data_IF_257619583101
#
_entry.id   IF_257619583101
#
_cell.length_a   1.000
_cell.length_b   1.000
_cell.length_c   1.000
_cell.angle_alpha   90.00
_cell.angle_beta   90.00
_cell.angle_gamma   90.00
#
_symmetry.space_group_name_H-M   'P 1'
#
loop_
_entity.id
_entity.type
_entity.pdbx_description
1 polymer ?
#
# COMPACT_ATOMS: atom_id res chain seq x y z
N UNK A 1 -23.34 -43.95 23.27
CA UNK A 1 -23.97 -43.25 22.39
C UNK A 1 -23.20 -41.93 22.19
N UNK A 2 -23.07 -42.16 20.87
CA UNK A 2 -23.31 -41.91 19.47
C UNK A 2 -24.52 -41.71 19.26
N UNK A 3 -24.42 -40.59 17.76
CA UNK A 3 -25.59 -39.93 17.05
C UNK A 3 -25.30 -38.44 17.53
N UNK A 4 -25.00 -37.32 16.64
CA UNK A 4 -25.26 -37.25 15.22
C UNK A 4 -23.98 -36.18 14.34
N UNK A 5 -23.94 -37.35 13.37
CA UNK A 5 -23.29 -36.65 12.24
C UNK A 5 -24.58 -37.08 11.00
N UNK A 6 -25.07 -36.25 10.84
CA UNK A 6 -25.75 -36.46 9.53
C UNK A 6 -25.36 -35.02 8.38
N UNK A 7 -24.93 -35.81 7.54
CA UNK A 7 -24.72 -34.85 5.88
C UNK A 7 -25.83 -34.74 5.23
N UNK A 8 -25.88 -33.90 4.85
CA UNK A 8 -27.18 -33.28 3.72
C UNK A 8 -26.25 -34.00 2.49
N UNK A 9 -26.51 -34.99 1.97
CA UNK A 9 -26.39 -35.46 0.45
C UNK A 9 -27.54 -34.81 -0.41
N UNK A 10 -26.69 -34.16 -1.46
CA UNK A 10 -27.69 -34.18 -2.83
C UNK A 10 -27.80 -32.58 -2.90
N UNK A 11 -27.35 -32.56 -4.43
CA UNK A 11 -27.93 -32.26 -5.34
C UNK A 11 -27.09 -32.18 -6.19
N UNK A 12 -27.05 -32.99 -7.45
CA UNK A 12 -25.95 -33.16 -8.48
C UNK A 12 -26.78 -32.22 -9.34
N UNK A 13 -26.10 -31.37 -10.59
CA UNK A 13 -26.22 -31.49 -11.55
C UNK A 13 -27.03 -30.15 -12.36
N UNK A 14 -26.46 -28.75 -12.35
CA UNK A 14 -26.91 -28.20 -13.55
C UNK A 14 -25.57 -27.58 -13.66
N UNK A 15 -25.22 -28.12 -15.61
CA UNK A 15 -24.26 -27.23 -16.27
C UNK A 15 -23.57 -26.01 -15.89
N UNK A 16 -21.77 -26.92 -15.21
CA UNK A 16 -20.53 -25.83 -15.55
C UNK A 16 -20.32 -25.97 -16.84
N UNK A 17 -20.34 -25.42 -17.70
CA UNK A 17 -19.91 -24.97 -18.63
C UNK A 17 -18.37 -24.67 -18.29
N UNK A 18 -17.11 -25.16 -18.64
CA UNK A 18 -15.69 -25.06 -18.61
C UNK A 18 -15.35 -24.44 -19.22
N UNK A 19 -14.99 -22.59 -18.99
CA UNK A 19 -14.39 -21.93 -19.38
C UNK A 19 -12.85 -22.00 -19.76
N UNK A 20 -12.98 -22.40 -21.02
CA UNK A 20 -11.70 -22.41 -21.74
C UNK A 20 -11.06 -21.88 -21.42
N UNK A 21 -9.95 -21.39 -20.99
CA UNK A 21 -8.85 -20.19 -20.98
C UNK A 21 -8.83 -19.36 -22.03
N UNK A 22 -9.31 -18.37 -22.34
CA UNK A 22 -8.93 -17.64 -23.24
C UNK A 22 -7.40 -17.66 -23.31
N UNK A 23 -6.64 -17.67 -24.35
CA UNK A 23 -5.36 -17.97 -24.31
C UNK A 23 -5.14 -16.04 -25.05
N UNK A 24 -4.69 -15.32 -23.83
CA UNK A 24 -3.87 -13.78 -24.30
C UNK A 24 -3.00 -14.07 -25.48
N UNK A 25 -3.11 -13.76 -26.49
CA UNK A 25 -2.19 -13.64 -27.32
C UNK A 25 -0.67 -13.30 -26.74
N UNK A 26 -0.21 -14.46 -26.66
CA UNK A 26 1.70 -13.94 -26.11
C UNK A 26 1.77 -12.69 -26.67
N UNK A 27 2.33 -12.28 -26.26
CA UNK A 27 3.25 -10.65 -26.92
C UNK A 27 4.76 -11.26 -26.70
N UNK A 28 4.80 -11.56 -27.59
CA UNK A 28 6.57 -12.08 -27.84
C UNK A 28 7.26 -11.44 -27.13
N UNK A 29 8.03 -11.02 -26.58
CA UNK A 29 8.80 -9.33 -26.23
C UNK A 29 10.07 -9.75 -27.72
N UNK A 30 9.27 -8.66 -28.35
CA UNK A 30 10.02 -8.99 -29.75
C UNK A 30 11.71 -8.06 -29.22
N UNK A 31 12.12 -9.71 -29.57
CA UNK A 31 13.59 -9.56 -29.02
C UNK A 31 14.47 -8.01 -29.82
N UNK A 32 14.47 -7.20 -28.95
CA UNK A 32 15.03 -5.79 -29.55
C UNK A 32 16.48 -6.76 -29.74
N UNK A 33 16.77 -6.25 -31.15
CA UNK A 33 18.11 -6.67 -31.98
C UNK A 33 18.74 -5.63 -31.38
N UNK A 34 19.55 -5.11 -30.41
CA UNK A 34 20.32 -4.17 -30.44
C UNK A 34 21.58 -4.82 -31.27
N UNK A 35 21.71 -4.22 -32.51
CA UNK A 35 22.82 -3.60 -33.12
C UNK A 35 23.73 -3.40 -33.06
N UNK A 36 24.54 -3.92 -32.06
CA UNK A 36 26.10 -3.09 -31.30
C UNK A 36 26.59 -2.42 -32.47
N UNK A 37 26.63 -1.23 -32.78
CA UNK A 37 27.34 -0.55 -33.89
C UNK A 37 29.15 -0.12 -32.89
N UNK A 38 29.82 -1.14 -32.98
CA UNK A 38 30.89 -0.92 -32.77
C UNK A 38 31.50 0.88 -32.27
N UNK A 39 31.65 1.00 -31.66
CA UNK A 39 31.98 2.34 -31.44
C UNK A 39 33.73 2.75 -32.01
N UNK A 40 33.31 3.38 -32.79
CA UNK A 40 34.59 3.76 -33.72
C UNK A 40 35.51 4.50 -32.95
N UNK A 41 35.89 3.86 -32.34
CA UNK A 41 37.18 4.65 -31.41
C UNK A 41 38.27 5.78 -32.67
N UNK A 42 38.18 6.99 -32.25
CA UNK A 42 39.16 7.84 -33.26
C UNK A 42 40.33 7.47 -32.59
N UNK A 43 41.03 7.35 -33.48
CA UNK A 43 42.77 6.99 -33.99
C UNK A 43 43.43 7.96 -33.13
N UNK A 44 43.59 8.01 -31.84
CA UNK A 44 44.03 9.06 -31.27
C UNK A 44 46.11 9.03 -31.11
N UNK A 45 46.66 9.37 -32.58
CA UNK A 45 48.17 10.05 -32.31
C UNK A 45 48.23 10.75 -31.20
N UNK A 46 49.08 9.50 -30.58
CA UNK A 46 50.23 9.65 -29.35
C UNK A 46 51.52 10.91 -29.97
N UNK A 47 51.67 12.20 -29.60
CA UNK A 47 52.61 12.79 -30.04
C UNK A 47 53.88 12.14 -29.09
N UNK A 48 55.16 12.21 -30.38
CA UNK A 48 55.83 11.89 -29.86
C UNK A 48 57.09 12.77 -29.07
N UNK A 49 56.97 12.46 -27.48
CA UNK A 49 57.59 13.09 -27.05
C UNK A 49 59.12 13.12 -25.89
N UNK A 50 60.04 13.67 -26.08
CA UNK A 50 61.61 13.20 -25.49
C UNK A 50 61.64 13.04 -23.82
N UNK A 51 60.98 13.10 -22.94
CA UNK A 51 60.74 13.24 -21.95
C UNK A 51 60.55 11.98 -21.13
N UNK A 52 60.86 11.38 -19.63
CA UNK A 52 60.79 9.98 -19.13
C UNK A 52 59.76 10.45 -17.80
N UNK A 53 58.88 11.47 -17.61
CA UNK A 53 57.96 12.21 -16.60
C UNK A 53 56.75 12.63 -17.12
N UNK A 54 56.71 12.18 -18.57
CA UNK A 54 55.19 12.73 -18.82
C UNK A 54 54.24 11.15 -18.47
N UNK A 55 54.81 10.16 -18.89
CA UNK A 55 54.14 9.00 -18.80
C UNK A 55 53.42 8.58 -17.65
N UNK A 56 54.23 8.63 -16.09
CA UNK A 56 53.48 8.68 -14.87
C UNK A 56 52.16 9.45 -14.70
N UNK A 57 53.15 10.99 -15.54
CA UNK A 57 51.90 11.73 -15.28
C UNK A 57 50.42 11.39 -15.88
N UNK A 58 50.37 10.98 -16.84
CA UNK A 58 49.37 10.10 -17.20
C UNK A 58 48.71 8.78 -17.39
N UNK A 59 49.64 7.93 -16.59
CA UNK A 59 49.37 7.31 -15.83
C UNK A 59 48.19 7.51 -14.48
N UNK A 60 48.47 8.38 -13.49
CA UNK A 60 48.64 9.42 -12.40
C UNK A 60 46.79 9.79 -12.63
N UNK A 61 46.85 10.56 -13.95
CA UNK A 61 45.74 11.30 -14.32
C UNK A 61 44.59 9.91 -14.39
N UNK A 62 45.01 9.11 -15.24
CA UNK A 62 44.04 7.67 -15.54
C UNK A 62 43.70 6.89 -14.40
N UNK A 63 44.70 7.29 -12.86
CA UNK A 63 44.44 6.25 -12.03
C UNK A 63 43.24 7.60 -11.16
N UNK A 64 43.60 8.39 -10.77
CA UNK A 64 42.34 9.59 -10.81
C UNK A 64 41.69 9.80 -11.15
N UNK A 65 41.10 9.78 -12.72
CA UNK A 65 39.84 9.36 -13.25
C UNK A 65 39.15 8.12 -13.05
N UNK A 66 40.12 7.55 -12.71
CA UNK A 66 38.98 5.61 -13.17
C UNK A 66 38.70 5.79 -11.17
N UNK A 67 39.38 6.03 -9.89
CA UNK A 67 39.18 6.49 -8.74
C UNK A 67 37.68 7.34 -8.71
N UNK A 68 37.78 8.37 -9.29
CA UNK A 68 36.40 9.56 -9.61
C UNK A 68 35.26 8.74 -10.32
N UNK A 69 35.54 8.00 -11.47
CA UNK A 69 34.75 7.24 -11.88
C UNK A 69 34.23 5.68 -10.82
N UNK A 70 34.64 5.26 -9.86
CA UNK A 70 34.50 4.59 -8.83
C UNK A 70 33.64 5.05 -7.44
N UNK A 71 34.22 6.25 -7.34
CA UNK A 71 33.70 7.25 -6.12
C UNK A 71 32.13 7.47 -6.68
N UNK A 72 31.29 7.59 -8.20
CA UNK A 72 30.53 7.50 -8.13
C UNK A 72 29.47 6.42 -7.97
N UNK A 73 28.37 6.28 -6.55
CA UNK A 73 28.40 4.79 -6.69
C UNK A 73 27.10 4.74 -8.06
N UNK A 74 27.08 3.46 -8.41
CA UNK A 74 25.98 3.31 -9.41
C UNK A 74 24.34 3.01 -8.60
N UNK A 75 24.33 4.01 -8.81
CA UNK A 75 22.91 4.29 -8.09
C UNK A 75 22.10 3.92 -9.37
N UNK A 76 21.10 2.42 -9.72
CA UNK A 76 20.53 2.40 -10.19
C UNK A 76 19.01 2.67 -9.72
N UNK A 77 18.36 3.63 -10.74
CA UNK A 77 17.28 3.96 -10.31
C UNK A 77 15.82 3.05 -10.84
N UNK A 78 14.76 2.52 -10.08
CA UNK A 78 13.67 2.09 -10.57
C UNK A 78 12.70 2.66 -10.32
N UNK A 79 11.81 2.89 -11.50
CA UNK A 79 10.56 3.55 -11.08
C UNK A 79 9.40 2.20 -10.56
N UNK A 80 8.61 2.58 -9.76
CA UNK A 80 7.72 1.33 -9.09
C UNK A 80 6.52 1.80 -9.57
N UNK A 81 5.83 1.06 -10.19
CA UNK A 81 4.30 1.59 -9.84
C UNK A 81 3.26 0.22 -9.61
N UNK A 82 2.89 0.72 -8.48
CA UNK A 82 2.02 -0.63 -7.99
C UNK A 82 0.77 0.24 -7.99
N UNK A 83 0.03 -0.25 -8.38
CA UNK A 83 -1.85 -0.44 -8.51
C UNK A 83 -2.06 -1.15 -7.00
N UNK A 84 -2.43 -0.42 -6.17
CA UNK A 84 -3.25 -0.88 -4.77
C UNK A 84 -4.58 -1.66 -5.98
N UNK A 85 -4.53 -2.81 -5.53
CA UNK A 85 -6.05 -3.39 -5.54
C UNK A 85 -6.82 -3.10 -4.49
N UNK A 86 -7.89 -2.79 -4.78
CA UNK A 86 -9.22 -2.11 -3.82
C UNK A 86 -9.05 -3.12 -2.44
N UNK A 87 -8.57 -2.55 -1.30
CA UNK A 87 -8.71 -3.01 -0.20
C UNK A 87 -10.09 -2.57 0.71
N UNK A 88 -11.04 -3.45 0.35
CA UNK A 88 -12.98 -3.46 0.61
C UNK A 88 -12.56 -3.81 2.28
N UNK A 89 -12.63 -2.08 2.67
CA UNK A 89 -12.76 -1.78 4.05
C UNK A 89 -14.21 -1.08 3.98
N UNK A 90 -15.14 -1.55 4.38
CA UNK A 90 -16.60 -0.34 4.95
C UNK A 90 -15.73 -0.55 6.15
N UNK A 91 -15.54 0.72 6.37
CA UNK A 91 -15.34 1.83 7.49
C UNK A 91 -16.76 3.13 7.80
N UNK A 92 -17.21 3.33 8.91
CA UNK A 92 -18.21 4.08 9.36
C UNK A 92 -17.49 5.80 9.63
N UNK A 93 -17.31 6.81 8.68
CA UNK A 93 -17.29 7.91 8.99
C UNK A 93 -18.14 8.78 9.61
N UNK A 94 -17.98 9.56 10.43
CA UNK A 94 -18.40 10.58 11.06
C UNK A 94 -18.40 11.80 10.12
N UNK A 95 -19.12 12.24 9.63
CA UNK A 95 -19.57 13.78 8.78
C UNK A 95 -19.79 14.73 9.56
N UNK A 96 -19.03 15.90 10.01
CA UNK A 96 -19.40 17.09 10.80
C UNK A 96 -19.58 18.46 9.71
N UNK A 97 -20.68 19.04 10.01
CA UNK A 97 -21.02 20.18 9.83
C UNK A 97 -19.91 21.34 10.47
N UNK A 98 -19.16 21.83 9.65
CA UNK A 98 -17.54 22.88 10.04
C UNK A 98 -16.75 21.90 10.78
N UNK A 99 -15.28 22.79 10.76
CA UNK A 99 -14.42 21.65 11.30
C UNK A 99 -13.16 21.66 10.37
N UNK A 100 -12.44 20.50 10.70
CA UNK A 100 -11.47 19.81 9.66
C UNK A 100 -11.44 18.23 9.78
N UNK A 101 -10.74 18.15 8.51
CA UNK A 101 -11.04 16.43 8.43
C UNK A 101 -9.78 15.59 9.23
N UNK A 102 -10.07 15.02 10.48
CA UNK A 102 -9.54 14.27 11.31
C UNK A 102 -9.43 13.07 10.97
N UNK A 103 -8.55 11.79 10.64
CA UNK A 103 -8.54 10.26 10.50
C UNK A 103 -8.18 9.81 11.36
N UNK A 104 -8.16 10.17 12.18
CA UNK A 104 -7.54 9.85 13.49
C UNK A 104 -9.33 9.31 14.34
N UNK A 105 -9.76 10.13 14.09
CA UNK A 105 -11.37 10.43 14.88
C UNK A 105 -12.34 9.92 13.83
N UNK A 106 -12.15 9.74 12.53
CA UNK A 106 -13.03 9.07 11.72
C UNK A 106 -14.03 10.01 11.01
N UNK A 107 -13.41 11.56 11.46
CA UNK A 107 -14.07 12.75 11.27
C UNK A 107 -13.87 13.40 9.93
N UNK A 108 -14.65 13.75 8.99
CA UNK A 108 -14.61 14.14 7.43
C UNK A 108 -15.03 15.68 7.63
N UNK A 109 -15.06 16.64 7.25
CA UNK A 109 -15.29 17.78 7.42
C UNK A 109 -16.48 17.75 6.36
N UNK A 110 -17.90 18.18 6.99
CA UNK A 110 -18.75 18.80 5.50
C UNK A 110 -19.17 19.43 5.75
N UNK A 111 -19.65 20.14 4.45
CA UNK A 111 -20.40 21.76 4.52
C UNK A 111 -21.71 21.34 4.43
N UNK A 112 -22.65 21.64 5.09
CA UNK A 112 -24.18 21.74 4.54
C UNK A 112 -24.38 22.71 3.24
N UNK A 113 -25.00 21.79 2.82
CA UNK A 113 -25.86 22.66 0.73
C UNK A 113 -27.25 22.90 1.99
N UNK A 114 -27.38 24.04 2.41
CA UNK A 114 -28.57 24.35 2.42
C UNK A 114 -29.36 24.93 1.29
N UNK A 115 -30.25 23.60 0.90
CA UNK A 115 -31.33 23.70 0.21
C UNK A 115 -32.60 24.34 0.99
N UNK A 116 -33.01 25.63 1.27
CA UNK A 116 -34.69 25.97 1.88
C UNK A 116 -35.43 25.04 1.70
N UNK A 117 -35.65 23.42 1.57
CA UNK A 117 -37.38 23.18 1.15
C UNK A 117 -38.00 23.67 2.62
N UNK A 118 -38.65 24.59 2.70
CA UNK A 118 -39.59 25.29 3.58
C UNK A 118 -40.92 23.84 3.42
N UNK A 119 -40.11 23.02 4.66
CA UNK A 119 -41.11 21.61 5.12
C UNK A 119 -41.92 22.59 6.73
N UNK A 120 -43.32 21.91 6.42
CA UNK A 120 -44.33 21.99 6.94
C UNK A 120 -45.20 20.93 7.30
N UNK A 121 -45.43 21.21 8.81
CA UNK A 121 -46.50 20.47 9.60
C UNK A 121 -47.28 21.07 10.40
N UNK A 122 -48.54 20.63 9.95
CA UNK A 122 -50.10 20.99 11.40
C UNK A 122 -49.93 20.18 12.69
N UNK A 123 -49.55 21.45 13.62
CA UNK A 123 -50.22 20.63 15.23
C UNK A 123 -51.22 20.75 15.50
N UNK A 124 -51.89 19.32 16.10
CA UNK A 124 -53.03 19.81 16.00
C UNK A 124 -53.09 19.22 17.85
N UNK A 125 -53.75 20.22 18.96
CA UNK A 125 -53.77 20.34 19.81
C UNK A 125 -55.59 20.18 20.05
N UNK A 126 -55.39 18.98 21.27
CA UNK A 126 -56.49 17.77 21.64
C UNK A 126 -57.69 18.61 23.13
N UNK A 127 -56.28 19.50 23.50
CA UNK A 127 -56.55 20.19 24.88
C UNK A 127 -57.67 21.51 25.19
N UNK A 128 -57.64 21.31 26.02
CA UNK A 128 -58.76 22.14 26.88
C UNK A 128 -57.81 23.55 26.75
N UNK A 129 -56.27 23.97 26.50
CA UNK A 129 -55.63 24.98 27.13
C UNK A 129 -54.61 25.08 25.58
N UNK A 130 -54.32 26.44 25.92
CA UNK A 130 -53.16 26.59 24.84
C UNK A 130 -51.66 26.23 25.28
N UNK A 131 -50.73 25.46 24.34
CA UNK A 131 -49.90 24.89 24.33
C UNK A 131 -48.88 25.82 23.61
N UNK A 132 -47.86 26.48 24.16
CA UNK A 132 -46.54 27.11 23.96
C UNK A 132 -45.53 25.82 23.37
N UNK A 133 -44.97 25.57 22.15
CA UNK A 133 -43.28 24.57 22.08
C UNK A 133 -42.09 25.58 21.15
N UNK A 134 -41.38 25.50 22.51
CA UNK A 134 -40.15 25.91 21.71
C UNK A 134 -39.75 25.48 20.41
N UNK A 135 -39.12 26.53 19.94
CA UNK A 135 -37.61 25.60 18.96
C UNK A 135 -36.90 24.65 19.21
N UNK A 136 -36.37 24.04 18.84
CA UNK A 136 -35.96 22.76 18.93
C UNK A 136 -36.98 21.68 19.67
N UNK A 137 -38.58 21.46 20.10
CA UNK A 137 -39.19 20.95 20.39
C UNK A 137 -39.16 19.45 19.29
N UNK A 138 -39.34 18.05 19.54
CA UNK A 138 -39.16 16.79 18.95
C UNK A 138 -40.24 16.35 18.39
N UNK A 139 -40.67 15.81 17.46
CA UNK A 139 -41.53 15.29 16.49
C UNK A 139 -41.34 13.71 16.26
N UNK A 140 -41.57 13.06 16.75
CA UNK A 140 -40.93 11.46 16.11
C UNK A 140 -42.19 10.80 15.45
N UNK A 141 -41.37 10.04 14.67
CA UNK A 141 -41.95 9.13 13.04
C UNK A 141 -42.01 8.38 14.04
N UNK A 142 -42.73 7.34 14.95
CA UNK A 142 -42.35 5.82 15.62
C UNK A 142 -42.80 4.82 14.08
N UNK A 143 -43.19 4.89 13.27
CA UNK A 143 -43.23 3.84 12.24
C UNK A 143 -41.66 3.97 11.84
N UNK A 144 -40.59 4.38 11.57
CA UNK A 144 -39.50 4.30 11.27
C UNK A 144 -38.64 5.01 12.11
N UNK A 145 -38.84 5.04 13.33
CA UNK A 145 -37.71 5.71 14.36
C UNK A 145 -36.77 7.31 13.91
N UNK A 146 -37.59 7.91 13.64
CA UNK A 146 -36.75 8.93 12.94
C UNK A 146 -37.51 10.11 13.55
N UNK A 147 -36.69 11.61 13.88
CA UNK A 147 -36.73 12.66 15.02
C UNK A 147 -36.59 13.60 13.86
N UNK A 148 -38.18 14.47 13.76
CA UNK A 148 -38.07 16.06 13.64
C UNK A 148 -38.09 17.08 14.42
N UNK A 149 -37.39 17.81 14.38
CA UNK A 149 -37.56 19.18 15.41
C UNK A 149 -38.14 20.75 14.24
N UNK A 150 -39.04 21.21 15.59
CA UNK A 150 -39.53 22.56 14.89
C UNK A 150 -38.29 23.62 14.82
N UNK A 151 -38.28 24.55 13.69
CA UNK A 151 -37.75 25.60 13.18
C UNK A 151 -38.08 26.79 14.24
N UNK A 152 -38.91 27.28 14.58
CA UNK A 152 -39.25 28.32 15.49
C UNK A 152 -40.22 27.89 16.64
N UNK A 153 -40.76 28.96 17.90
CA UNK A 153 -41.29 28.84 18.45
C UNK A 153 -42.37 29.08 18.01
N UNK A 154 -43.96 28.00 18.52
CA UNK A 154 -45.34 28.11 18.04
C UNK A 154 -45.80 28.02 19.27
N UNK A 155 -47.15 28.34 19.60
CA UNK A 155 -48.29 28.38 20.10
C UNK A 155 -49.58 27.91 19.09
N UNK A 156 -50.13 26.88 19.78
CA UNK A 156 -51.34 25.97 19.34
C UNK A 156 -52.59 26.19 20.42
N UNK A 157 -53.42 26.91 19.97
CA UNK A 157 -54.88 27.40 20.51
C UNK A 157 -55.49 25.86 21.10
N UNK A 158 -56.28 26.06 22.51
CA UNK A 158 -56.94 24.40 23.21
C UNK A 158 -57.46 24.45 21.90
N UNK A 159 -58.45 23.70 21.92
CA UNK A 159 -59.38 23.02 21.16
C UNK A 159 -61.08 23.86 21.32
N UNK A 160 -61.56 24.08 20.83
CA UNK A 160 -63.27 24.86 20.51
C UNK A 160 -64.32 23.90 20.61
N UNK A 161 -65.13 24.05 21.36
CA UNK A 161 -66.47 23.46 21.82
C UNK A 161 -67.43 24.07 20.61
N UNK A 162 -67.62 23.64 19.51
CA UNK A 162 -69.23 23.70 18.77
C UNK A 162 -69.93 23.12 18.66
N UNK A 163 -71.63 23.73 18.49
CA UNK A 163 -72.25 23.01 18.05
C UNK A 163 -72.25 22.23 17.13
N UNK A 164 -72.84 20.92 17.48
CA UNK A 164 -72.38 19.95 16.08
C UNK A 164 -73.54 20.15 15.15
N UNK A 165 -72.97 20.62 14.18
CA UNK A 165 -74.00 20.85 13.29
C UNK A 165 -75.16 19.62 12.05
N UNK A 166 -75.22 18.61 12.83
CA UNK A 166 -76.12 17.49 12.27
C UNK A 166 -77.28 17.28 13.32
N UNK A 167 -76.70 17.90 14.94
CA UNK A 167 -77.62 17.59 16.21
C UNK A 167 -77.17 18.91 17.40
N UNK A 168 -77.94 19.87 17.32
CA UNK A 168 -78.04 20.72 18.09
C UNK A 168 -78.00 20.90 19.52
N UNK A 169 -78.44 19.49 19.87
CA UNK A 169 -77.97 19.04 21.28
C UNK A 169 -76.69 18.58 22.04
N UNK A 170 -75.86 18.49 20.57
CA UNK A 170 -74.35 17.33 20.90
C UNK A 170 -73.68 18.98 20.52
N UNK A 171 -72.69 18.66 21.34
CA UNK A 171 -71.42 19.29 20.77
C UNK A 171 -70.19 18.37 20.26
N UNK A 172 -69.79 19.24 19.17
CA UNK A 172 -67.93 18.55 18.84
C UNK A 172 -66.87 19.73 19.26
N UNK A 173 -65.74 18.98 19.00
CA UNK A 173 -64.53 19.79 19.23
C UNK A 173 -63.95 19.70 17.94
N UNK A 174 -63.54 21.47 17.34
CA UNK A 174 -62.96 21.65 16.69
C UNK A 174 -61.51 21.75 17.44
N UNK A 175 -60.31 21.27 16.75
CA UNK A 175 -59.25 20.86 17.46
C UNK A 175 -57.86 21.95 17.39
N UNK A 176 -57.95 22.58 18.00
CA UNK A 176 -56.71 23.57 17.94
C UNK A 176 -55.66 23.13 16.91
N UNK A 177 -54.96 24.25 16.07
CA UNK A 177 -54.38 23.78 14.41
C UNK A 177 -53.00 24.95 14.14
N UNK A 178 -52.00 24.66 14.12
CA UNK A 178 -50.82 25.50 13.72
C UNK A 178 -50.50 24.75 12.89
N UNK A 179 -49.74 25.62 11.66
CA UNK A 179 -49.06 25.39 10.88
C UNK A 179 -47.27 26.02 11.40
N UNK A 180 -46.46 24.92 11.39
CA UNK A 180 -44.79 24.74 11.97
C UNK A 180 -44.43 24.87 10.75
N UNK A 181 -42.89 25.13 11.17
CA UNK A 181 -42.05 24.74 10.12
C UNK A 181 -40.59 23.75 10.62
N UNK A 182 -40.33 22.58 10.15
CA UNK A 182 -39.57 21.45 10.81
C UNK A 182 -38.47 20.91 9.82
N UNK A 183 -37.56 20.49 11.16
CA UNK A 183 -35.82 19.79 9.68
C UNK A 183 -36.01 18.79 10.64
N UNK A 184 -35.41 18.09 9.67
CA UNK A 184 -34.95 16.45 9.86
C UNK A 184 -33.82 16.71 11.07
N UNK A 185 -34.17 15.77 12.36
CA UNK A 185 -32.82 16.07 13.31
C UNK A 185 -31.14 14.90 12.78
N UNK A 186 -31.46 13.81 11.87
CA UNK A 186 -29.99 13.71 10.98
C UNK A 186 -30.59 13.77 10.01
N UNK A 187 -28.82 13.84 9.23
CA UNK A 187 -29.25 13.80 7.62
C UNK A 187 -29.54 12.16 7.39
N UNK A 188 -30.43 11.91 5.96
CA UNK A 188 -30.78 11.08 5.50
C UNK A 188 -31.97 10.37 4.44
N UNK A 189 -31.73 9.72 3.68
CA UNK A 189 -33.00 9.65 2.86
C UNK A 189 -34.22 9.41 3.52
N UNK A 190 -34.05 8.28 4.34
CA UNK A 190 -35.18 8.22 5.22
C UNK A 190 -36.26 8.92 5.34
N UNK A 191 -35.72 10.73 5.90
CA UNK A 191 -36.26 11.61 6.24
C UNK A 191 -37.19 12.11 5.26
N UNK A 192 -37.04 11.68 3.84
CA UNK A 192 -38.08 11.61 3.05
C UNK A 192 -39.28 10.91 3.19
N UNK A 193 -40.27 11.58 3.76
CA UNK A 193 -41.53 10.89 4.01
C UNK A 193 -42.93 11.83 3.19
N UNK A 194 -43.94 10.80 3.09
CA UNK A 194 -44.77 11.09 2.55
C UNK A 194 -46.00 12.55 3.37
N UNK A 195 -46.65 13.12 2.66
CA UNK A 195 -47.59 14.04 3.16
C UNK A 195 -48.60 13.13 4.15
N UNK A 196 -49.33 13.73 5.30
CA UNK A 196 -50.06 12.72 5.76
C UNK A 196 -49.86 12.23 7.05
N UNK A 197 -48.71 12.19 6.88
CA UNK A 197 -47.91 11.19 8.77
C UNK A 197 -48.27 12.00 9.18
N UNK A 198 -48.65 11.02 10.21
CA UNK A 198 -48.72 11.22 11.98
C UNK A 198 -47.37 11.35 12.94
N UNK A 199 -46.56 12.48 13.39
CA UNK A 199 -45.44 12.80 14.01
C UNK A 199 -45.93 12.98 15.66
N UNK A 200 -45.52 12.25 16.10
CA UNK A 200 -45.74 12.41 17.99
C UNK A 200 -44.98 13.46 18.56
N UNK A 201 -45.50 14.47 19.30
CA UNK A 201 -44.75 15.38 19.74
C UNK A 201 -44.16 14.95 21.33
N UNK A 202 -42.86 14.64 21.15
CA UNK A 202 -42.12 14.60 22.49
C UNK A 202 -42.98 15.28 24.22
N UNK A 203 -42.90 14.80 24.74
CA UNK A 203 -43.42 15.36 25.93
C UNK A 203 -44.89 15.50 26.19
N UNK A 204 -46.11 15.28 25.29
CA UNK A 204 -47.37 14.98 25.04
C UNK A 204 -47.90 13.60 24.37
N UNK A 205 -49.03 13.22 24.73
CA UNK A 205 -49.64 11.52 24.45
C UNK A 205 -50.46 12.44 22.94
N UNK A 206 -50.11 11.53 22.01
CA UNK A 206 -50.83 10.80 21.02
C UNK A 206 -53.06 11.53 21.12
N UNK A 207 -53.33 11.47 22.59
CA UNK A 207 -54.56 11.57 22.95
C UNK A 207 -55.04 13.00 23.07
N UNK A 208 -53.59 13.84 22.92
CA UNK A 208 -53.36 15.10 23.77
C UNK A 208 -53.29 16.08 22.92
N UNK A 209 -51.90 16.05 21.59
CA UNK A 209 -51.73 16.67 20.63
C UNK A 209 -51.17 15.59 19.93
N UNK A 210 -50.87 15.72 18.55
CA UNK A 210 -50.45 15.37 17.17
C UNK A 210 -49.94 16.21 16.29
N UNK A 211 -48.97 16.15 15.66
CA UNK A 211 -48.18 16.54 14.16
C UNK A 211 -48.57 16.13 13.14
N UNK A 212 -48.69 16.63 11.73
CA UNK A 212 -49.05 16.07 10.70
C UNK A 212 -48.28 16.73 9.59
N UNK A 213 -47.75 16.14 9.13
CA UNK A 213 -46.85 16.77 7.75
C UNK A 213 -47.90 17.03 6.56
N UNK A 214 -47.71 18.37 6.12
CA UNK A 214 -48.72 18.86 5.32
C UNK A 214 -48.50 18.60 3.90
N UNK A 215 -47.05 18.51 3.98
CA UNK A 215 -46.72 18.30 2.12
C UNK A 215 -45.44 17.27 1.83
N UNK A 216 -45.32 16.73 1.11
CA UNK A 216 -44.04 15.30 0.92
C UNK A 216 -42.67 16.15 1.65
N UNK A 217 -41.90 15.20 2.09
CA UNK A 217 -40.87 16.21 2.91
C UNK A 217 -39.62 15.20 1.58
N UNK A 218 -38.77 15.81 1.40
CA UNK A 218 -37.78 15.88 0.80
C UNK A 218 -36.27 16.56 0.62
N UNK A 219 -35.75 16.46 0.09
CA UNK A 219 -34.32 16.82 0.34
C UNK A 219 -33.06 16.46 1.46
N UNK A 220 -33.60 15.44 2.14
CA UNK A 220 -32.56 13.76 2.70
C UNK A 220 -32.15 13.64 1.42
N UNK A 221 -30.62 12.98 1.90
CA UNK A 221 -30.07 12.60 1.11
C UNK A 221 -28.72 11.78 2.07
N UNK A 222 -28.31 9.97 1.91
CA UNK A 222 -27.30 9.87 2.07
C UNK A 222 -26.54 9.32 1.46
N UNK A 223 -25.24 9.34 1.77
CA UNK A 223 -24.16 8.42 1.13
C UNK A 223 -23.01 7.96 1.90
N UNK A 224 -22.58 6.77 1.34
CA UNK A 224 -21.24 6.05 1.78
C UNK A 224 -20.34 6.76 0.72
N UNK A 225 -19.59 6.91 2.01
CA UNK A 225 -18.49 7.34 0.62
C UNK A 225 -16.70 6.40 1.22
N UNK A 226 -16.18 6.10 0.43
CA UNK A 226 -14.45 5.80 0.59
C UNK A 226 -13.45 5.95 1.12
N UNK A 227 -12.94 6.83 2.18
CA UNK A 227 -12.00 7.83 2.47
C UNK A 227 -10.45 6.79 2.69
N UNK A 228 -9.19 7.77 2.33
CA UNK A 228 -7.83 6.66 2.14
C UNK A 228 -7.71 6.87 3.66
N UNK A 229 -7.48 5.85 4.02
CA UNK A 229 -6.57 5.99 5.63
C UNK A 229 -5.49 5.92 6.07
N UNK A 230 -4.77 6.37 6.93
CA UNK A 230 -3.53 6.19 7.61
C UNK A 230 -3.00 4.93 7.00
N UNK A 231 -3.74 3.74 7.88
CA UNK A 231 -3.50 1.99 7.62
C UNK A 231 -3.48 1.58 6.09
N UNK A 232 -3.91 2.29 5.72
CA UNK A 232 -3.84 2.41 3.88
C UNK A 232 -2.14 2.54 3.09
N UNK A 233 -2.24 4.03 3.61
CA UNK A 233 -0.85 4.74 3.11
C UNK A 233 -0.03 3.68 4.18
N UNK A 234 0.20 3.28 4.82
CA UNK A 234 1.71 2.64 5.47
C UNK A 234 1.47 0.92 5.02
N UNK A 235 0.26 0.54 4.67
CA UNK A 235 0.35 -1.22 4.00
C UNK A 235 1.31 -0.69 2.98
N UNK A 236 0.16 0.32 2.09
CA UNK A 236 1.06 0.63 0.59
C UNK A 236 2.36 0.72 0.73
N UNK A 237 2.74 1.67 1.49
CA UNK A 237 4.22 1.76 1.02
C UNK A 237 5.31 0.33 1.41
N UNK A 238 4.80 -0.40 2.86
CA UNK A 238 5.45 -1.55 2.76
C UNK A 238 5.89 -2.25 1.45
N UNK A 239 4.63 -2.52 0.72
CA UNK A 239 4.15 -3.23 -0.04
C UNK A 239 5.12 -2.88 -1.68
N UNK A 240 5.42 -1.70 -1.57
CA UNK A 240 5.96 -0.92 -2.86
C UNK A 240 7.13 -1.18 -2.46
N UNK A 241 7.83 -0.75 -1.02
CA UNK A 241 9.39 -1.24 -0.71
C UNK A 241 9.21 -2.49 -0.93
N UNK A 242 8.75 -3.64 -0.32
CA UNK A 242 9.37 -4.73 -0.73
C UNK A 242 9.20 -5.27 -2.45
N UNK A 243 7.84 -4.81 -3.00
CA UNK A 243 8.34 -4.81 -4.26
C UNK A 243 10.01 -3.83 -5.07
N UNK A 244 10.21 -2.82 -4.55
CA UNK A 244 11.31 -2.31 -5.03
C UNK A 244 12.75 -2.94 -4.62
N UNK A 245 12.93 -3.82 -3.49
CA UNK A 245 14.14 -4.70 -3.28
C UNK A 245 13.88 -6.21 -3.98
N UNK A 246 12.67 -6.79 -4.20
CA UNK A 246 13.05 -7.47 -5.67
C UNK A 246 13.48 -7.36 -6.82
N UNK A 247 12.96 -5.82 -7.31
CA UNK A 247 13.27 -5.46 -8.21
C UNK A 247 14.74 -5.23 -8.53
N UNK A 248 15.06 -4.56 -7.55
CA UNK A 248 16.39 -4.13 -7.30
C UNK A 248 17.22 -5.63 -7.00
N UNK A 249 16.99 -6.40 -6.40
CA UNK A 249 17.78 -7.78 -6.53
C UNK A 249 18.05 -8.06 -8.19
N UNK A 250 16.87 -8.48 -8.91
CA UNK A 250 16.98 -8.74 -10.06
C UNK A 250 18.03 -8.03 -10.97
N UNK A 251 17.37 -6.46 -10.75
CA UNK A 251 18.87 -5.41 -11.79
C UNK A 251 19.93 -5.27 -11.21
N UNK A 252 20.33 -5.58 -9.83
CA UNK A 252 21.88 -5.44 -9.55
C UNK A 252 22.29 -6.68 -9.72
N UNK A 253 21.72 -8.19 -10.06
CA UNK A 253 22.27 -9.57 -10.55
C UNK A 253 22.51 -9.59 -11.98
N UNK A 254 21.43 -8.64 -12.69
CA UNK A 254 21.94 -8.56 -14.24
C UNK A 254 23.42 -7.56 -14.43
N UNK A 255 23.26 -6.78 -13.71
CA UNK A 255 24.70 -5.72 -13.87
C UNK A 255 25.98 -6.64 -13.34
N UNK A 256 25.96 -7.50 -12.66
CA UNK A 256 26.96 -8.10 -11.93
C UNK A 256 27.85 -8.73 -13.10
N UNK A 257 29.29 -8.24 -12.54
CA UNK A 257 30.34 -8.77 -13.82
C UNK A 257 30.77 -10.48 -13.73
N UNK A 258 31.07 -10.77 -14.65
CA UNK A 258 31.14 -12.60 -14.26
C UNK A 258 31.98 -12.94 -13.14
N UNK A 259 32.58 -12.42 -13.16
CA UNK A 259 33.73 -12.85 -11.54
C UNK A 259 32.90 -12.14 -10.38
N UNK A 260 32.05 -11.54 -10.55
CA UNK A 260 31.58 -10.70 -9.30
C UNK A 260 30.32 -11.48 -9.10
N UNK A 261 30.57 -11.65 -7.67
CA UNK A 261 29.46 -12.34 -6.43
C UNK A 261 29.06 -11.07 -5.98
N UNK A 262 27.20 -11.11 -5.75
CA UNK A 262 26.66 -10.18 -4.78
C UNK A 262 26.78 -10.82 -3.55
N UNK A 263 26.86 -10.27 -2.47
CA UNK A 263 26.55 -10.87 -0.80
C UNK A 263 25.10 -10.90 -0.74
N UNK A 264 24.70 -12.09 -0.73
CA UNK A 264 23.18 -12.05 -0.32
C UNK A 264 22.54 -11.36 0.54
N UNK A 265 21.51 -10.84 0.96
CA UNK A 265 21.48 -9.95 1.71
C UNK A 265 21.36 -8.84 2.57
N UNK A 266 22.93 -8.45 1.68
CA UNK A 266 23.45 -7.02 1.72
C UNK A 266 22.66 -5.92 0.67
N UNK A 267 21.54 -5.87 0.25
CA UNK A 267 20.97 -5.25 -0.57
C UNK A 267 19.96 -4.07 0.24
N UNK A 268 20.65 -2.82 -0.04
CA UNK A 268 19.47 -1.62 0.37
C UNK A 268 18.97 -0.87 -0.59
N UNK A 269 17.65 -1.15 0.05
CA UNK A 269 16.82 -0.07 -0.72
C UNK A 269 16.37 1.29 -0.49
N UNK A 270 16.16 2.20 -0.72
CA UNK A 270 16.07 3.77 -0.37
C UNK A 270 15.27 4.27 -1.87
N UNK A 271 13.92 4.75 -0.96
CA UNK A 271 13.22 5.61 -1.92
C UNK A 271 13.40 6.83 -1.92
N UNK A 272 13.59 6.98 -2.86
CA UNK A 272 14.22 9.16 -2.88
C UNK A 272 13.04 9.68 -3.69
N UNK A 273 12.37 9.57 -3.95
CA UNK A 273 10.67 10.07 -4.50
C UNK A 273 9.29 9.35 -3.97
N UNK A 274 8.74 9.83 -3.68
CA UNK A 274 7.01 9.04 -3.54
C UNK A 274 5.99 10.26 -3.48
N UNK A 275 4.82 9.67 -4.37
CA UNK A 275 4.26 10.66 -5.10
C UNK A 275 2.93 9.79 -4.93
N UNK A 276 1.85 10.25 -4.36
CA UNK A 276 0.44 9.90 -3.54
C UNK A 276 -0.42 10.65 -4.84
N UNK A 277 -1.70 9.26 -5.54
CA UNK A 277 -2.85 10.16 -6.23
C UNK A 277 -4.10 11.03 -5.42
N UNK A 278 -4.63 10.81 -3.73
CA UNK A 278 -4.97 11.35 -2.66
C UNK A 278 -4.17 11.07 -1.51
N UNK A 279 -4.61 12.20 -0.46
CA UNK A 279 -4.38 11.88 0.66
C UNK A 279 -5.05 11.66 1.72
N UNK A 280 -4.25 11.18 2.95
CA UNK A 280 -5.93 10.65 4.39
C UNK A 280 -6.81 11.31 4.50
N UNK A 281 -7.85 10.98 4.31
CA UNK A 281 -9.38 11.79 4.39
C UNK A 281 -9.54 11.92 3.39
N UNK A 282 -9.23 11.56 2.08
CA UNK A 282 -9.68 12.41 0.94
C UNK A 282 -10.62 11.35 0.76
N UNK A 283 -11.65 11.34 -0.32
CA UNK A 283 -12.77 10.28 -0.88
C UNK A 283 -12.00 9.97 -2.24
N UNK A 284 -11.73 8.57 -2.29
CA UNK A 284 -10.96 7.86 -3.38
C UNK A 284 -11.65 6.29 -3.14
N UNK A 285 -11.77 5.88 -4.66
CA UNK A 285 -12.01 4.41 -4.70
C UNK A 285 -10.40 3.84 -4.90
N UNK A 286 -9.60 4.07 -5.33
CA UNK A 286 -7.95 4.16 -5.69
C UNK A 286 -7.33 4.82 -4.68
N UNK A 287 -5.89 4.01 -4.31
CA UNK A 287 -4.80 4.97 -3.89
C UNK A 287 -3.79 4.80 -4.75
N UNK A 288 -2.71 5.32 -5.56
CA UNK A 288 -1.53 4.92 -6.35
C UNK A 288 -0.55 5.38 -5.79
N UNK A 289 0.68 4.85 -5.20
CA UNK A 289 2.35 5.10 -5.16
C UNK A 289 2.96 4.78 -5.97
N UNK A 290 3.33 6.02 -6.60
CA UNK A 290 4.47 6.50 -7.99
C UNK A 290 6.11 6.59 -6.80
N UNK A 291 6.82 5.62 -6.81
CA UNK A 291 7.79 5.51 -5.98
C UNK A 291 9.01 5.42 -6.70
N UNK A 292 10.34 6.12 -6.24
CA UNK A 292 11.50 6.03 -6.98
C UNK A 292 12.43 5.71 -5.88
N UNK A 293 13.20 4.38 -6.72
CA UNK A 293 14.14 3.86 -5.61
C UNK A 293 15.34 3.77 -5.68
N UNK A 294 16.56 4.10 -5.33
CA UNK A 294 17.61 3.75 -5.25
C UNK A 294 18.37 2.22 -4.35
N UNK A 295 19.10 1.76 -5.15
CA UNK A 295 19.33 0.18 -4.80
C UNK A 295 21.05 0.59 -4.64
N UNK A 296 21.35 -0.61 -3.59
CA UNK A 296 22.87 -0.60 -3.95
C UNK A 296 22.85 -2.33 -3.31
N UNK A 297 24.05 -3.17 -3.20
CA UNK A 297 24.07 -4.15 -2.66
C UNK A 297 25.96 -3.88 -2.38
N UNK A 298 25.98 -5.22 -1.78
CA UNK A 298 27.89 -5.51 -1.62
C UNK A 298 28.50 -6.30 -2.32
N UNK A 299 29.58 -6.31 -2.91
CA UNK A 299 30.27 -7.29 -3.86
C UNK A 299 31.46 -7.61 -3.67
N UNK A 300 32.06 -8.52 -4.12
CA UNK A 300 33.43 -9.06 -3.92
C UNK A 300 33.63 -9.98 -5.59
N UNK A 301 35.45 -9.69 -5.62
CA UNK A 301 35.51 -10.68 -6.63
C UNK A 301 36.25 -11.95 -6.76
N UNK A 302 35.73 -12.68 -7.08
CA UNK A 302 36.41 -14.16 -7.07
C UNK A 302 37.64 -14.26 -6.77
N UNK A 303 38.52 -13.57 -8.40
CA UNK A 303 39.66 -13.62 -7.59
C UNK A 303 40.35 -12.93 -6.80
N UNK A 304 39.81 -12.03 -5.95
CA UNK A 304 40.64 -11.21 -4.85
C UNK A 304 40.04 -12.50 -3.47
N UNK A 305 39.14 -12.36 -3.15
CA UNK A 305 38.72 -13.88 -2.30
C UNK A 305 39.62 -15.22 -2.18
N UNK A 306 39.80 -15.45 -3.71
CA UNK A 306 40.58 -16.42 -3.76
C UNK A 306 42.74 -16.22 -3.20
N UNK A 307 42.83 -15.27 -3.99
CA UNK A 307 44.19 -14.56 -3.68
C UNK A 307 44.42 -14.44 -1.75
N UNK A 308 43.36 -13.80 -0.91
CA UNK A 308 43.25 -13.95 0.11
C UNK A 308 43.74 -15.19 0.76
N UNK A 309 42.37 -16.02 0.22
CA UNK A 309 42.64 -17.79 0.73
C UNK A 309 44.24 -18.14 0.83
N UNK A 310 44.60 -18.23 -0.53
CA UNK A 310 45.65 -18.78 -0.51
C UNK A 310 47.13 -18.17 0.76
N UNK A 311 46.74 -16.82 0.36
CA UNK A 311 47.79 -16.43 1.41
C UNK A 311 47.53 -17.03 3.20
N UNK A 312 46.08 -17.06 3.53
CA UNK A 312 46.23 -17.47 4.96
C UNK A 312 46.70 -18.90 4.89
N UNK A 313 46.15 -19.39 3.54
CA UNK A 313 46.84 -21.22 4.25
C UNK A 313 48.33 -21.34 4.28
N UNK A 314 49.00 -20.40 3.25
CA UNK A 314 50.07 -20.57 2.55
C UNK A 314 51.17 -21.39 3.97
N UNK A 315 50.98 -20.81 4.88
CA UNK A 315 51.50 -21.34 6.24
C UNK A 315 51.54 -22.68 6.93
N UNK A 316 50.30 -23.35 6.46
CA UNK A 316 49.49 -24.45 6.84
C UNK A 316 50.27 -25.45 5.78
N UNK A 317 50.87 -25.25 4.41
CA UNK A 317 51.14 -25.79 3.64
C UNK A 317 53.04 -26.52 3.79
N UNK A 318 52.76 -27.70 4.20
CA UNK A 318 54.06 -28.76 4.49
C UNK A 318 55.52 -28.21 3.39
N UNK A 319 56.38 -28.11 3.67
CA UNK A 319 57.64 -27.82 2.79
C UNK A 319 57.21 -29.18 1.66
N UNK A 320 58.28 -28.58 0.08
CA UNK A 320 58.14 -30.00 -0.88
C UNK A 320 56.53 -29.95 -1.00
N UNK A 321 55.50 -29.17 -0.93
CA UNK A 321 54.27 -29.35 -1.10
C UNK A 321 53.43 -28.11 -1.84
N UNK A 322 52.64 -28.11 -2.52
CA UNK A 322 51.96 -26.81 -3.19
C UNK A 322 50.34 -26.78 -3.22
N UNK A 323 49.16 -26.11 -3.02
CA UNK A 323 47.95 -26.22 -3.37
C UNK A 323 47.75 -27.24 -4.16
N UNK A 324 46.17 -27.66 -4.55
CA UNK A 324 46.35 -28.19 -5.68
C UNK A 324 44.87 -27.24 -6.25
N UNK A 325 45.00 -26.72 -7.22
CA UNK A 325 43.88 -25.72 -8.33
C UNK A 325 42.96 -26.65 -8.91
N UNK A 326 42.86 -28.38 -8.78
CA UNK A 326 42.36 -29.07 -9.74
C UNK A 326 41.60 -29.22 -8.64
N UNK A 327 41.35 -29.99 -7.30
CA UNK A 327 40.43 -29.99 -6.53
C UNK A 327 39.96 -28.94 -5.42
N UNK A 328 39.77 -27.38 -5.49
CA UNK A 328 39.75 -25.98 -4.86
C UNK A 328 38.07 -25.91 -4.81
N UNK A 329 37.08 -26.19 -3.55
CA UNK A 329 35.76 -25.58 -3.32
C UNK A 329 35.63 -24.20 -2.58
N UNK A 330 35.29 -23.63 -2.95
CA UNK A 330 34.95 -22.19 -1.84
C UNK A 330 33.87 -22.06 -1.57
N UNK A 331 33.29 -21.98 -0.23
CA UNK A 331 32.04 -21.52 -0.17
C UNK A 331 31.73 -20.25 0.92
N UNK A 332 31.21 -19.67 0.69
CA UNK A 332 31.05 -17.94 1.12
C UNK A 332 29.88 -17.50 1.70
N UNK A 333 29.07 -17.77 3.08
CA UNK A 333 28.02 -17.73 3.04
C UNK A 333 27.96 -16.13 4.02
N UNK A 334 27.55 -15.36 3.94
CA UNK A 334 27.15 -14.10 5.08
C UNK A 334 26.65 -14.00 6.51
N UNK A 335 27.32 -14.22 7.64
CA UNK A 335 27.08 -13.98 8.71
C UNK A 335 25.82 -12.88 9.14
N UNK A 336 24.67 -13.47 8.70
CA UNK A 336 23.36 -12.37 9.07
C UNK A 336 23.50 -11.04 10.08
N UNK A 337 22.73 -10.17 10.23
CA UNK A 337 22.90 -9.23 10.79
C UNK A 337 22.36 -9.40 11.97
N UNK A 338 23.31 -9.13 13.17
CA UNK A 338 23.30 -9.60 14.62
C UNK A 338 24.08 -8.94 15.73
N UNK A 339 24.13 -8.99 17.29
CA UNK A 339 25.11 -8.09 17.74
C UNK A 339 26.65 -8.21 17.39
N UNK A 340 27.08 -9.44 17.06
CA UNK A 340 28.40 -9.88 16.61
C UNK A 340 28.44 -10.08 15.29
N UNK A 341 27.66 -9.61 14.64
CA UNK A 341 28.00 -9.61 12.64
C UNK A 341 27.21 -8.69 12.58
N UNK A 342 27.95 -8.05 11.35
CA UNK A 342 27.41 -6.96 10.41
C UNK A 342 27.30 -7.11 9.05
N UNK A 343 25.79 -7.24 8.24
CA UNK A 343 25.33 -7.43 6.98
C UNK A 343 24.68 -6.34 6.23
N UNK A 344 25.35 -5.42 5.43
CA UNK A 344 24.74 -4.20 4.95
C UNK A 344 25.52 -3.95 3.40
N UNK A 345 25.62 -2.88 2.58
CA UNK A 345 25.21 -2.79 1.72
C UNK A 345 27.43 -2.24 2.10
N UNK A 346 27.69 -1.63 3.03
CA UNK A 346 29.34 -1.52 2.66
C UNK A 346 30.04 -2.27 3.16
N UNK A 347 29.79 -3.10 4.28
CA UNK A 347 30.14 -3.94 5.03
C UNK A 347 29.45 -5.40 5.35
N UNK A 348 30.13 -6.63 5.30
CA UNK A 348 29.40 -7.82 5.66
C UNK A 348 30.57 -8.77 6.17
N UNK A 349 29.75 -9.37 7.60
CA UNK A 349 30.62 -10.78 7.52
C UNK A 349 30.60 -11.64 7.13
N UNK A 350 31.57 -12.27 7.02
CA UNK A 350 31.34 -13.74 5.96
C UNK A 350 31.91 -14.75 6.24
N UNK A 351 31.37 -16.11 6.34
CA UNK A 351 32.40 -17.31 7.24
C UNK A 351 32.85 -17.91 5.72
N UNK A 352 33.59 -18.05 5.24
CA UNK A 352 34.19 -18.70 4.42
C UNK A 352 34.95 -20.16 4.74
N UNK A 353 34.46 -21.36 4.13
CA UNK A 353 35.13 -22.42 3.38
C UNK A 353 36.01 -22.74 2.58
N UNK A 354 37.54 -22.70 2.70
CA UNK A 354 37.81 -23.90 2.03
C UNK A 354 37.89 -24.95 2.00
N UNK A 355 37.70 -25.60 1.03
CA UNK A 355 38.30 -27.27 0.51
C UNK A 355 39.24 -27.69 -0.66
N UNK A 356 40.41 -27.77 -0.11
CA UNK A 356 41.63 -28.35 -0.88
C UNK A 356 42.66 -29.66 -0.77
N UNK A 357 43.53 -29.96 -1.42
CA UNK A 357 44.50 -30.37 -1.11
C UNK A 357 46.07 -30.24 -1.38
N UNK A 358 46.93 -30.68 -0.75
CA UNK A 358 48.02 -30.17 -1.15
C UNK A 358 49.34 -31.57 -1.81
N UNK A 359 49.27 -30.99 -2.92
CA UNK A 359 50.43 -32.27 -3.89
C UNK A 359 51.83 -31.83 -3.72
N UNK A 360 52.41 -32.69 -3.98
CA UNK A 360 53.84 -32.66 -3.72
C UNK A 360 54.53 -31.24 -5.35
N UNK A 361 55.07 -30.60 -4.62
CA UNK A 361 55.99 -29.94 -5.67
C UNK A 361 56.78 -30.30 -6.54
N UNK A 362 56.45 -30.73 -7.79
CA UNK A 362 56.93 -31.35 -8.96
C UNK A 362 58.17 -30.20 -9.51
N UNK A 363 58.99 -30.40 -9.31
CA UNK A 363 60.09 -29.63 -10.17
C UNK A 363 59.98 -30.08 -11.49
N UNK A 364 60.11 -29.70 -12.67
CA UNK A 364 59.82 -30.13 -13.93
C UNK A 364 61.21 -30.53 -14.40
N UNK A 365 62.20 -29.61 -13.95
CA UNK A 365 63.95 -29.94 -14.49
C UNK A 365 64.53 -31.15 -13.66
N UNK A 366 63.71 -31.52 -12.52
CA UNK A 366 64.42 -32.48 -11.98
C UNK A 366 64.14 -33.93 -12.49
N UNK A 367 62.49 -34.33 -13.18
CA UNK A 367 62.00 -35.28 -13.49
C UNK A 367 62.81 -35.66 -15.28
N UNK A 368 63.35 -34.52 -15.65
CA UNK A 368 64.18 -34.29 -17.16
C UNK A 368 65.74 -35.19 -16.79
N UNK A 369 65.98 -34.89 -15.88
CA UNK A 369 67.48 -35.36 -15.33
C UNK A 369 67.77 -36.46 -14.84
N UNK A 370 66.54 -37.53 -14.73
CA UNK A 370 66.44 -38.57 -13.59
C UNK A 370 67.27 -40.11 -15.14
N UNK A 371 68.23 -40.49 -14.95
CA UNK A 371 68.58 -41.23 -15.81
C UNK A 371 68.02 -43.07 -15.77
N UNK A 372 67.41 -42.68 -17.11
CA UNK A 372 67.00 -44.22 -17.54
C UNK A 372 67.55 -45.43 -16.90
N UNK A 373 67.05 -46.23 -16.17
CA UNK A 373 67.78 -47.65 -15.93
C UNK A 373 67.83 -48.26 -17.41
N UNK A 374 69.30 -48.43 -17.39
CA UNK A 374 69.79 -49.48 -18.72
C UNK A 374 69.15 -50.61 -18.84
N UNK A 375 68.39 -50.96 -19.49
CA UNK A 375 67.58 -52.50 -19.20
C UNK A 375 68.89 -53.46 -19.90
N UNK A 376 69.14 -53.88 -19.07
CA UNK A 376 70.15 -55.47 -19.50
C UNK A 376 68.98 -56.42 -20.07
N UNK A 377 69.09 -56.58 -21.07
CA UNK A 377 68.41 -58.14 -21.87
C UNK A 377 69.35 -58.90 -21.83
N UNK A 378 69.06 -60.19 -21.71
CA UNK A 378 70.09 -61.25 -22.12
C UNK A 378 70.79 -61.77 -22.85
#
# INVERSE_FOLDING_TARGET
>A
LIAMLEEPTGQAGQNYQEREPEQMPGVIPEKSRFVFKKPAFPKIRLPKFKSGLVLPAIILAVLIGMIFVLSKKPVAYAKVLLNSQPLTRSTTVKVKHGGTTDAAKMELKGQTLDTNVEIEASIYNKTDAEIKLDKGSKLNYDEKDLVYVLDDDITVPAREEQPNPDDPLTQIYKLGEATVKITAGDIGDSYNIDSGKDLEVDGYKSSEMVAKTKSKLSGGESKKVKVVAEADKTALQKKVTDAAKEKATSDLKFKLGKTQRLIEGSITVQITKEAYTAKVGDEAEKLILTAYAGASGLTYMDSELNSLLDKIVQNLVPQGHVLSEKQREVSAIPLGNSTASVLNSSEADMQITLKTFTVTAVDKEELVSAPTPLRSSP
#
